data_IF_093879232284
#
_entry.id   IF_093879232284
#
_cell.length_a   1.000
_cell.length_b   1.000
_cell.length_c   1.000
_cell.angle_alpha   90.00
_cell.angle_beta   90.00
_cell.angle_gamma   90.00
#
_symmetry.space_group_name_H-M   'P 1'
#
loop_
_entity.id
_entity.type
_entity.pdbx_description
1 polymer ?
#
# COMPACT_ATOMS: atom_id res chain seq x y z
N UNK A 1 16.76 -21.26 8.66
CA UNK A 1 15.57 -20.03 9.03
C UNK A 1 15.09 -20.42 10.05
N UNK A 2 14.43 -19.84 10.85
CA UNK A 2 13.59 -20.01 12.04
C UNK A 2 11.71 -19.50 11.18
N UNK A 3 11.16 -21.05 11.61
CA UNK A 3 9.61 -20.77 11.39
C UNK A 3 8.65 -20.19 13.03
N UNK A 4 8.66 -19.48 13.14
CA UNK A 4 7.64 -19.20 14.29
C UNK A 4 5.98 -19.45 14.00
N UNK A 5 5.50 -20.27 14.83
CA UNK A 5 4.06 -20.86 15.18
C UNK A 5 3.55 -19.83 15.80
N UNK A 6 2.48 -19.33 15.23
CA UNK A 6 1.02 -18.49 15.71
C UNK A 6 -0.15 -18.86 15.93
N UNK A 7 -0.75 -18.49 17.16
CA UNK A 7 -1.78 -18.97 17.21
C UNK A 7 -2.84 -17.37 17.59
N UNK A 8 -3.71 -17.64 16.31
CA UNK A 8 -4.42 -16.03 16.37
C UNK A 8 -6.12 -16.40 15.88
N UNK A 9 -7.13 -15.79 16.98
CA UNK A 9 -8.17 -16.07 17.31
C UNK A 9 -9.06 -15.21 15.93
N UNK A 10 -9.66 -15.04 14.21
CA UNK A 10 -10.13 -14.94 14.03
C UNK A 10 -11.99 -15.14 14.23
N UNK A 11 -12.46 -14.05 14.09
CA UNK A 11 -14.26 -14.04 14.23
C UNK A 11 -15.15 -13.18 13.31
N UNK A 12 -16.50 -13.24 13.46
CA UNK A 12 -17.42 -12.30 12.75
C UNK A 12 -16.81 -12.26 11.90
N UNK A 13 -16.86 -11.08 10.40
CA UNK A 13 -16.80 -11.18 9.60
C UNK A 13 -15.07 -11.57 8.80
N UNK A 14 -14.48 -11.22 9.42
CA UNK A 14 -13.09 -11.63 9.14
C UNK A 14 -13.24 -14.05 9.00
N UNK A 15 -13.61 -14.70 9.81
CA UNK A 15 -13.99 -15.66 9.64
C UNK A 15 -14.69 -15.98 8.80
N UNK A 16 -15.58 -15.49 8.19
CA UNK A 16 -16.24 -15.49 6.85
C UNK A 16 -15.65 -15.42 5.66
N UNK A 17 -15.18 -14.41 5.69
CA UNK A 17 -13.96 -13.95 4.67
C UNK A 17 -13.27 -15.72 4.66
N UNK A 18 -11.96 -15.20 5.47
CA UNK A 18 -11.15 -16.30 5.38
C UNK A 18 -11.54 -17.73 4.97
N UNK A 19 -12.87 -17.79 4.91
CA UNK A 19 -13.16 -19.29 4.97
C UNK A 19 -13.55 -19.49 3.17
N UNK A 20 -14.02 -18.25 3.23
CA UNK A 20 -14.25 -18.11 1.05
C UNK A 20 -12.38 -18.14 0.34
N UNK A 21 -11.82 -17.65 1.48
CA UNK A 21 -10.58 -17.62 0.59
C UNK A 21 -10.07 -19.09 1.01
N UNK A 22 -10.16 -19.95 1.84
CA UNK A 22 -9.55 -21.61 2.01
C UNK A 22 -9.99 -22.72 1.48
N UNK A 23 -9.95 -23.93 0.96
CA UNK A 23 -10.53 -25.15 0.58
C UNK A 23 -10.77 -25.00 -1.15
N UNK A 24 -11.17 -26.13 -1.04
CA UNK A 24 -11.67 -26.70 -2.82
C UNK A 24 -12.13 -25.60 -3.47
N UNK A 25 -13.29 -24.48 -3.15
CA UNK A 25 -13.82 -23.63 -3.56
C UNK A 25 -12.62 -21.97 -3.84
N UNK A 26 -11.73 -21.78 -2.58
CA UNK A 26 -10.98 -21.25 -2.27
C UNK A 26 -9.81 -20.98 -2.90
N UNK A 27 -8.80 -20.10 -3.43
CA UNK A 27 -7.68 -19.44 -3.64
C UNK A 27 -6.61 -20.03 -3.11
N UNK A 28 -6.30 -20.63 -1.78
CA UNK A 28 -5.53 -20.44 -0.92
C UNK A 28 -6.03 -22.38 -0.22
N UNK A 29 -4.82 -23.25 -0.08
CA UNK A 29 -4.93 -24.21 0.96
C UNK A 29 -5.55 -24.39 1.95
N UNK A 30 -4.94 -23.21 2.85
CA UNK A 30 -5.33 -23.32 4.53
C UNK A 30 -5.06 -22.14 4.86
N UNK A 31 -5.65 -21.55 5.72
CA UNK A 31 -5.65 -20.46 6.53
C UNK A 31 -4.40 -19.88 7.06
N UNK A 32 -2.97 -20.46 7.35
CA UNK A 32 -1.84 -20.33 7.25
C UNK A 32 -1.07 -19.30 5.71
N UNK A 33 -1.48 -20.15 4.78
CA UNK A 33 -1.29 -20.10 3.55
C UNK A 33 -2.15 -18.45 3.20
N UNK A 34 -2.90 -18.19 3.12
CA UNK A 34 -4.06 -17.49 2.98
C UNK A 34 -3.21 -16.05 4.13
N UNK A 35 -2.83 -15.98 5.11
CA UNK A 35 -2.05 -15.07 6.36
C UNK A 35 -1.49 -14.79 5.75
N UNK A 36 -0.08 -16.29 5.49
CA UNK A 36 1.27 -14.98 4.89
C UNK A 36 0.87 -14.53 3.50
N UNK A 37 0.00 -14.87 2.95
CA UNK A 37 -0.19 -14.20 1.43
C UNK A 37 -0.56 -12.56 1.27
N UNK A 38 -1.45 -12.71 2.56
CA UNK A 38 -1.79 -11.14 3.48
C UNK A 38 -0.59 -10.05 3.99
N UNK A 39 0.42 -11.06 4.52
CA UNK A 39 1.16 -10.25 5.34
C UNK A 39 2.47 -9.76 3.81
N UNK A 40 2.46 -11.15 3.30
CA UNK A 40 3.26 -10.40 1.85
C UNK A 40 2.85 -9.25 1.17
N UNK A 41 1.26 -9.26 0.91
CA UNK A 41 0.95 -7.84 0.44
C UNK A 41 0.87 -6.69 0.83
N UNK A 42 0.80 -6.76 2.11
CA UNK A 42 0.91 -5.53 3.21
C UNK A 42 2.33 -5.20 2.86
N UNK A 43 3.50 -5.79 3.16
CA UNK A 43 4.94 -5.58 3.28
C UNK A 43 5.09 -4.84 1.59
N UNK A 44 4.59 -5.70 0.41
CA UNK A 44 4.56 -5.38 -0.94
C UNK A 44 4.21 -4.12 -0.86
N UNK A 45 2.87 -3.94 -0.54
CA UNK A 45 2.10 -2.55 -0.66
C UNK A 45 2.60 -1.40 0.23
N UNK A 46 3.63 -1.14 1.37
CA UNK A 46 4.45 -0.28 1.89
C UNK A 46 5.52 -0.14 1.03
N UNK A 47 6.26 -0.92 -0.01
CA UNK A 47 7.59 -0.45 -0.53
C UNK A 47 6.49 -0.09 -2.06
N UNK A 48 5.98 -0.37 -2.07
CA UNK A 48 5.12 0.32 -3.40
C UNK A 48 4.81 1.73 -3.51
N UNK A 49 3.99 2.13 -2.26
CA UNK A 49 3.86 3.42 -2.42
C UNK A 49 5.03 4.08 -2.00
N UNK A 50 5.80 3.85 -1.12
CA UNK A 50 7.56 4.50 -1.27
C UNK A 50 8.05 4.83 -2.62
N UNK A 51 8.33 3.74 -3.28
CA UNK A 51 9.00 3.55 -4.41
C UNK A 51 7.79 4.71 -5.73
N UNK A 52 6.63 4.35 -5.51
CA UNK A 52 5.82 5.24 -6.42
C UNK A 52 6.03 6.90 -5.93
N UNK A 53 6.23 7.18 -4.58
CA UNK A 53 5.61 8.43 -4.39
C UNK A 53 7.77 9.27 -4.41
N UNK A 54 9.17 8.13 -4.57
CA UNK A 54 10.20 8.79 -4.70
C UNK A 54 10.22 8.69 -5.80
N UNK A 55 9.97 7.55 -7.27
CA UNK A 55 9.48 8.36 -7.92
C UNK A 55 8.81 9.24 -8.83
N UNK A 56 7.83 9.55 -8.23
CA UNK A 56 7.04 11.04 -8.77
C UNK A 56 7.73 12.12 -8.31
N UNK A 57 8.67 12.52 -7.01
CA UNK A 57 9.34 13.27 -6.28
C UNK A 57 10.65 13.28 -6.96
N UNK A 58 10.72 12.67 -7.51
CA UNK A 58 12.56 12.68 -8.27
C UNK A 58 13.33 13.52 -9.49
N UNK A 59 12.35 13.22 -10.35
CA UNK A 59 12.60 14.65 -10.87
C UNK A 59 12.17 15.86 -10.72
N UNK A 60 11.67 16.64 -9.43
CA UNK A 60 11.55 17.84 -9.14
C UNK A 60 13.01 17.96 -8.12
N UNK A 61 13.17 16.88 -7.77
CA UNK A 61 14.58 16.62 -6.62
C UNK A 61 15.95 17.09 -7.10
N UNK A 62 15.71 16.37 -8.07
CA UNK A 62 16.74 16.54 -9.37
C UNK A 62 17.11 18.20 -10.05
N UNK A 63 15.69 19.03 -10.24
CA UNK A 63 16.02 19.86 -11.31
C UNK A 63 16.10 21.13 -10.13
N UNK A 64 17.48 22.00 -11.20
CA UNK A 64 18.23 22.96 -11.01
C UNK A 64 16.99 24.31 -10.09
N UNK A 65 17.37 24.70 -9.79
CA UNK A 65 16.39 25.94 -8.44
C UNK A 65 15.85 26.97 -9.49
N UNK A 66 16.39 27.54 -10.66
CA UNK A 66 15.96 28.08 -11.84
C UNK A 66 14.69 27.47 -12.32
N UNK A 67 14.35 26.35 -12.25
CA UNK A 67 13.14 25.76 -13.05
C UNK A 67 11.60 25.59 -12.05
N UNK A 68 12.43 26.37 -11.35
CA UNK A 68 11.18 26.61 -9.15
C UNK A 68 10.89 28.29 -9.74
N UNK A 69 9.51 28.54 -9.15
CA UNK A 69 8.83 30.40 -9.47
C UNK A 69 8.65 30.12 -7.82
N UNK A 70 9.20 31.34 -7.18
CA UNK A 70 8.46 31.61 -5.93
C UNK A 70 6.47 31.43 -6.43
N UNK A 71 6.09 31.04 -5.48
CA UNK A 71 4.47 31.01 -5.36
C UNK A 71 3.85 31.50 -3.90
N UNK A 72 2.80 31.94 -3.45
CA UNK A 72 2.11 32.34 -2.24
C UNK A 72 0.94 30.98 -2.56
N UNK A 73 0.62 31.03 -0.91
CA UNK A 73 -0.33 30.46 -1.00
C UNK A 73 -1.81 30.36 -1.86
N UNK A 74 -1.76 32.01 -1.84
CA UNK A 74 -3.25 32.84 -2.66
C UNK A 74 -2.59 32.22 -3.95
N UNK A 75 -1.70 32.33 -4.71
CA UNK A 75 -1.49 32.16 -5.67
C UNK A 75 -1.92 30.97 -6.83
N UNK A 76 -1.83 29.57 -5.69
CA UNK A 76 -1.85 28.56 -5.96
C UNK A 76 -3.35 28.61 -5.89
N UNK A 77 -3.95 28.79 -4.83
CA UNK A 77 -5.75 28.79 -4.66
C UNK A 77 -6.20 28.95 -5.84
N UNK A 78 -5.73 30.64 -6.45
CA UNK A 78 -6.38 31.31 -7.36
C UNK A 78 -6.44 30.62 -8.80
N UNK A 79 -4.91 30.10 -8.96
CA UNK A 79 -4.88 28.82 -10.28
C UNK A 79 -5.90 27.51 -10.47
N UNK A 80 -5.76 26.91 -9.28
CA UNK A 80 -6.68 25.95 -8.94
C UNK A 80 -8.20 26.07 -9.02
N UNK A 81 -8.41 27.21 -8.02
CA UNK A 81 -10.53 27.51 -7.96
C UNK A 81 -10.73 27.95 -9.53
N UNK A 82 -9.95 28.26 -10.93
CA UNK A 82 -9.83 29.21 -12.00
C UNK A 82 -10.76 27.75 -12.94
N UNK A 83 -11.54 26.78 -12.78
CA UNK A 83 -12.32 26.21 -13.87
C UNK A 83 -13.71 25.82 -12.89
#
# INVERSE_FOLDING_TARGET
>A
MAVENINVRIKGSLQTHLQQQIGADGLYENASEYICSLIRRDLQSRTEAWEWLKKELEPALRADKDKFIAVSAQDVISRNSGN
#
